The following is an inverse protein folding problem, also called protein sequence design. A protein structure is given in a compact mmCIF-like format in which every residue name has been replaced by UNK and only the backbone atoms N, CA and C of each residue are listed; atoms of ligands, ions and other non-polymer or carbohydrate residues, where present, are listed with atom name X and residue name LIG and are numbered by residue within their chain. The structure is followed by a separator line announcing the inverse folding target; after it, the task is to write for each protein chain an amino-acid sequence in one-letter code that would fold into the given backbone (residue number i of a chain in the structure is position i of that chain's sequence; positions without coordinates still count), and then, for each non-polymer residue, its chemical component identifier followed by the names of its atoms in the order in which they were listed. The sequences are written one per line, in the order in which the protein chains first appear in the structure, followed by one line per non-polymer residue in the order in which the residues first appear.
data_IF_772379843276
#
_entry.id   IF_772379843276
#
_cell.length_a   1.000
_cell.length_b   1.000
_cell.length_c   1.000
_cell.angle_alpha   90.00
_cell.angle_beta   90.00
_cell.angle_gamma   90.00
#
_symmetry.space_group_name_H-M   'P 1'
#
loop_
_entity.id
_entity.type
_entity.pdbx_description
1 polymer ?
#
# COMPACT_ATOMS: atom_id res chain seq x y z
N UNK A 1 6.78 -25.35 -31.95
CA UNK A 1 8.17 -25.38 -31.11
C UNK A 1 7.84 -26.03 -29.36
N UNK A 2 8.86 -26.89 -29.62
CA UNK A 2 8.90 -27.79 -28.30
C UNK A 2 9.58 -26.80 -27.40
N UNK A 3 9.04 -26.85 -26.07
CA UNK A 3 9.71 -25.61 -24.75
C UNK A 3 11.00 -26.65 -24.30
N UNK A 4 12.21 -26.70 -23.86
CA UNK A 4 12.71 -27.66 -23.39
C UNK A 4 13.72 -27.11 -23.00
N UNK A 5 13.52 -25.96 -22.45
CA UNK A 5 13.94 -24.84 -21.28
C UNK A 5 12.99 -24.03 -20.50
N UNK A 6 12.79 -24.35 -19.44
CA UNK A 6 12.44 -23.10 -18.86
C UNK A 6 13.45 -22.41 -17.52
N UNK A 7 13.45 -21.04 -17.86
CA UNK A 7 14.61 -20.28 -16.27
C UNK A 7 13.61 -19.66 -15.40
N UNK A 8 13.73 -19.60 -14.97
CA UNK A 8 12.95 -18.95 -13.12
C UNK A 8 13.89 -18.60 -12.59
N UNK A 9 13.76 -17.15 -12.04
CA UNK A 9 14.20 -16.23 -11.46
C UNK A 9 13.73 -16.24 -9.58
N UNK A 10 13.01 -17.32 -9.83
CA UNK A 10 12.44 -17.45 -7.99
C UNK A 10 13.08 -18.49 -7.51
N UNK A 11 13.26 -18.71 -6.33
CA UNK A 11 13.60 -19.93 -5.88
C UNK A 11 12.74 -20.70 -5.28
N UNK A 12 11.58 -20.39 -4.86
CA UNK A 12 10.35 -20.84 -4.17
C UNK A 12 9.61 -21.67 -5.76
N UNK A 13 9.60 -20.92 -6.86
CA UNK A 13 9.12 -21.50 -8.30
C UNK A 13 9.83 -22.90 -8.81
N UNK A 14 11.14 -22.24 -8.54
CA UNK A 14 12.18 -23.45 -9.18
C UNK A 14 12.22 -24.89 -8.11
N UNK A 15 12.26 -25.14 -7.01
CA UNK A 15 11.72 -25.76 -5.87
C UNK A 15 10.24 -26.91 -6.01
N UNK A 16 9.44 -25.78 -6.19
CA UNK A 16 7.98 -26.18 -6.51
C UNK A 16 7.78 -26.75 -8.06
N UNK A 17 8.60 -26.45 -9.07
CA UNK A 17 8.29 -26.68 -10.34
C UNK A 17 9.23 -28.13 -10.98
N UNK A 18 10.36 -27.94 -10.12
CA UNK A 18 11.42 -29.19 -10.15
C UNK A 18 11.10 -30.94 -9.68
N UNK A 19 9.86 -30.50 -8.68
CA UNK A 19 9.77 -31.92 -8.13
C UNK A 19 8.40 -32.40 -9.36
N UNK A 20 7.80 -31.69 -9.73
CA UNK A 20 6.45 -31.83 -11.14
C UNK A 20 7.74 -32.13 -12.47
N UNK A 21 8.30 -31.75 -12.85
CA UNK A 21 8.71 -32.12 -13.78
C UNK A 21 9.92 -32.98 -13.85
N UNK A 22 10.51 -33.81 -13.00
CA UNK A 22 11.42 -34.63 -12.83
C UNK A 22 11.17 -35.82 -14.38
N UNK A 23 10.01 -36.23 -14.48
CA UNK A 23 9.95 -37.25 -15.64
C UNK A 23 9.34 -37.22 -17.10
N UNK A 24 9.79 -35.48 -17.66
CA UNK A 24 10.10 -34.81 -18.49
C UNK A 24 11.44 -34.69 -19.09
N UNK A 25 11.11 -33.81 -20.55
CA UNK A 25 12.69 -33.49 -21.42
C UNK A 25 12.52 -32.27 -21.39
N UNK A 26 11.72 -31.92 -20.23
CA UNK A 26 11.88 -29.97 -19.75
C UNK A 26 13.34 -29.78 -18.82
N UNK A 27 14.74 -29.02 -19.22
CA UNK A 27 15.01 -28.86 -18.42
C UNK A 27 14.72 -27.30 -18.09
N UNK A 28 14.82 -27.50 -16.02
CA UNK A 28 14.24 -25.92 -15.36
C UNK A 28 15.75 -25.81 -14.65
N UNK A 29 16.08 -24.10 -15.07
CA UNK A 29 17.36 -23.66 -14.48
C UNK A 29 16.77 -22.13 -13.57
N UNK A 30 17.23 -22.36 -12.22
CA UNK A 30 17.76 -21.04 -11.69
C UNK A 30 18.40 -20.37 -12.13
N UNK A 31 17.99 -19.15 -12.24
CA UNK A 31 19.23 -17.79 -12.56
C UNK A 31 19.49 -17.23 -11.47
N UNK A 32 20.05 -17.63 -10.36
CA UNK A 32 20.71 -16.64 -9.00
C UNK A 32 20.80 -15.30 -8.73
N UNK A 33 21.23 -14.86 -10.08
CA UNK A 33 21.52 -13.36 -10.58
C UNK A 33 20.68 -12.69 -10.77
N UNK A 34 20.07 -12.96 -11.08
CA UNK A 34 19.02 -12.27 -11.67
C UNK A 34 17.50 -12.27 -10.16
N UNK A 35 17.66 -13.42 -9.18
CA UNK A 35 17.13 -13.74 -8.02
C UNK A 35 17.94 -12.15 -7.17
N UNK A 36 19.18 -12.46 -6.92
CA UNK A 36 19.88 -11.52 -6.34
C UNK A 36 19.41 -9.74 -6.56
N UNK A 37 19.36 -9.63 -7.92
CA UNK A 37 19.43 -8.02 -8.60
C UNK A 37 17.68 -7.75 -8.11
N UNK A 38 16.78 -8.75 -8.42
CA UNK A 38 15.44 -8.88 -7.65
C UNK A 38 15.50 -8.54 -6.20
N UNK A 39 15.88 -9.07 -5.47
CA UNK A 39 15.51 -9.08 -3.66
C UNK A 39 16.20 -7.78 -3.65
N UNK A 40 17.28 -6.94 -4.12
CA UNK A 40 17.93 -6.12 -4.27
C UNK A 40 16.85 -4.79 -4.76
N UNK A 41 16.42 -4.99 -5.40
CA UNK A 41 15.26 -3.92 -6.08
C UNK A 41 13.92 -3.72 -5.15
N UNK A 42 13.28 -4.92 -4.77
CA UNK A 42 12.49 -4.76 -3.43
C UNK A 42 13.15 -4.37 -2.47
N UNK A 43 14.17 -4.46 -1.45
CA UNK A 43 14.52 -3.72 -0.77
C UNK A 43 14.79 -2.01 -1.35
N UNK A 44 15.19 -1.77 -2.37
CA UNK A 44 14.88 -0.08 -2.51
C UNK A 44 13.47 -0.14 -2.64
N UNK A 45 12.36 -0.58 -3.57
CA UNK A 45 11.21 -0.06 -3.38
C UNK A 45 10.84 0.20 -1.94
N UNK A 46 11.00 -1.42 -1.08
CA UNK A 46 10.60 -0.79 0.33
C UNK A 46 10.87 0.52 1.29
N UNK A 47 12.41 0.46 1.05
CA UNK A 47 13.12 1.96 2.01
C UNK A 47 12.26 3.17 0.81
N UNK A 48 12.42 3.26 -0.38
CA UNK A 48 11.51 4.40 -1.10
C UNK A 48 10.13 4.75 -0.57
N UNK A 49 9.10 3.58 -0.26
CA UNK A 49 7.64 3.01 0.27
C UNK A 49 7.92 4.19 1.88
N UNK A 50 8.75 3.54 2.42
CA UNK A 50 8.94 3.97 3.66
C UNK A 50 9.44 5.19 3.73
N UNK A 51 10.57 6.15 3.12
CA UNK A 51 10.46 7.59 3.13
C UNK A 51 9.27 8.32 2.79
N UNK A 52 8.93 7.84 1.72
CA UNK A 52 7.89 8.28 1.24
C UNK A 52 6.52 8.30 2.09
N UNK A 53 6.88 7.35 3.02
CA UNK A 53 5.36 7.43 4.17
C UNK A 53 5.61 8.25 5.05
N UNK A 54 7.22 8.33 5.74
CA UNK A 54 7.35 9.52 6.33
C UNK A 54 7.45 10.71 5.62
N UNK A 55 7.60 11.29 4.88
CA UNK A 55 7.39 12.61 4.37
C UNK A 55 5.77 12.88 4.36
N UNK A 56 5.14 11.78 4.15
CA UNK A 56 3.55 12.24 3.76
C UNK A 56 3.21 13.03 5.48
N UNK A 57 3.48 12.10 6.60
CA UNK A 57 3.14 12.23 7.72
C UNK A 57 3.63 13.72 8.37
N UNK A 58 4.90 13.56 7.97
CA UNK A 58 5.90 15.45 8.45
C UNK A 58 4.49 16.08 7.64
N UNK A 59 4.77 16.24 6.61
CA UNK A 59 3.86 16.76 5.50
C UNK A 59 2.46 17.56 5.95
N UNK A 60 1.81 16.05 6.21
CA UNK A 60 0.10 16.05 6.84
C UNK A 60 0.48 17.32 8.37
N UNK A 61 1.18 16.81 8.98
CA UNK A 61 1.77 17.50 10.34
C UNK A 61 1.99 18.76 10.42
N UNK A 62 2.76 19.37 9.11
CA UNK A 62 2.81 20.73 9.12
C UNK A 62 1.60 21.62 8.80
N UNK A 63 0.96 21.11 7.64
CA UNK A 63 -0.53 21.42 6.78
C UNK A 63 -1.51 21.73 8.45
N UNK A 64 -1.68 20.42 9.48
CA UNK A 64 -2.39 20.59 10.53
C UNK A 64 -2.18 21.48 11.06
N UNK A 65 -3.82 22.39 11.65
CA UNK A 65 -4.11 23.58 12.11
C UNK A 65 -5.15 23.19 12.97
N UNK A 66 -4.97 21.85 13.77
CA UNK A 66 -6.54 22.45 15.32
C UNK A 66 -6.12 20.74 15.49
N UNK A 67 -7.10 21.22 16.61
CA UNK A 67 -7.33 19.45 17.45
C UNK A 67 -8.36 18.46 16.85
N UNK A 68 -8.11 17.33 16.85
CA UNK A 68 -8.66 16.59 15.82
C UNK A 68 -9.67 15.34 17.39
N UNK A 69 -10.45 16.38 17.14
CA UNK A 69 -11.48 15.78 18.48
C UNK A 69 -12.76 15.66 17.19
N UNK A 70 -12.51 14.16 17.16
CA UNK A 70 -13.41 13.42 16.59
C UNK A 70 -14.65 12.68 17.49
N UNK A 71 -15.71 12.45 17.12
CA UNK A 71 -16.76 11.52 17.65
C UNK A 71 -16.59 10.79 17.51
N UNK A 72 -16.88 9.53 18.71
CA UNK A 72 -17.26 8.09 18.64
C UNK A 72 -18.17 8.01 17.64
N UNK A 73 -17.79 6.42 17.14
CA UNK A 73 -18.37 6.02 16.30
C UNK A 73 -18.62 6.57 14.84
N UNK A 74 -17.66 6.97 14.09
CA UNK A 74 -17.38 7.38 12.85
C UNK A 74 -16.98 6.24 11.50
N UNK A 75 -17.52 6.47 10.73
CA UNK A 75 -17.69 5.50 9.42
C UNK A 75 -16.81 6.29 8.38
N UNK A 76 -15.36 5.39 8.16
CA UNK A 76 -14.73 5.45 7.49
C UNK A 76 -14.44 4.91 6.26
N UNK A 77 -14.53 6.17 4.78
CA UNK A 77 -14.95 5.20 3.79
C UNK A 77 -13.21 5.63 3.03
N UNK A 78 -12.65 4.31 2.77
CA UNK A 78 -11.56 4.57 1.83
C UNK A 78 -11.64 4.77 0.49
N UNK A 79 -10.84 6.33 -0.15
CA UNK A 79 -10.51 6.77 -1.12
C UNK A 79 -9.59 7.14 -1.61
N UNK A 80 -9.51 7.70 -3.33
CA UNK A 80 -8.43 8.22 -3.78
C UNK A 80 -8.53 9.60 -4.25
N UNK A 81 -6.82 10.38 -3.58
CA UNK A 81 -6.75 11.44 -4.38
C UNK A 81 -5.39 11.62 -5.17
N UNK A 82 -6.32 12.03 -6.24
CA UNK A 82 -5.15 12.46 -7.61
C UNK A 82 -5.03 13.69 -7.47
N UNK A 83 -3.47 14.42 -8.64
CA UNK A 83 -3.31 15.33 -8.48
C UNK A 83 -4.09 16.20 -8.90
N UNK A 84 -4.97 15.94 -9.41
CA UNK A 84 -5.69 16.97 -10.45
C UNK A 84 -7.66 16.90 -9.98
N UNK A 85 -7.53 15.54 -9.16
CA UNK A 85 -8.64 15.62 -9.01
C UNK A 85 -8.96 14.64 -7.50
N UNK A 86 -9.69 14.93 -6.64
CA UNK A 86 -9.80 14.33 -5.88
C UNK A 86 -11.75 13.54 -5.55
N UNK A 87 -11.18 12.06 -6.01
CA UNK A 87 -12.24 11.25 -6.44
C UNK A 87 -12.91 11.00 -4.86
N UNK A 88 -13.85 11.65 -4.41
CA UNK A 88 -14.64 11.32 -3.33
C UNK A 88 -15.77 10.01 -2.86
N UNK A 89 -16.35 9.72 -4.22
CA UNK A 89 -17.06 8.52 -3.71
C UNK A 89 -16.09 7.39 -5.20
N UNK A 90 -15.23 7.11 -5.66
CA UNK A 90 -14.90 5.86 -6.22
C UNK A 90 -15.57 4.47 -6.24
N UNK A 91 -15.69 4.27 -5.07
CA UNK A 91 -16.54 2.89 -5.17
C UNK A 91 -18.20 2.88 -4.92
N UNK A 92 -18.72 4.22 -4.68
CA UNK A 92 -20.05 4.42 -4.24
C UNK A 92 -20.61 5.55 -4.67
N UNK A 93 -20.57 5.83 -6.08
CA UNK A 93 -21.31 7.03 -6.42
C UNK A 93 -22.64 7.67 -6.35
N UNK A 94 -23.01 8.48 -6.10
CA UNK A 94 -23.98 8.88 -5.27
C UNK A 94 -24.12 8.78 -3.63
N UNK A 95 -23.66 8.17 -2.88
CA UNK A 95 -23.20 7.67 -1.30
C UNK A 95 -23.39 9.04 -0.67
N UNK A 96 -22.66 10.19 -1.02
CA UNK A 96 -22.69 11.20 -0.37
C UNK A 96 -24.29 11.94 0.18
N UNK A 97 -25.22 12.47 -1.77
CA UNK A 97 -26.13 12.82 -1.23
C UNK A 97 -27.40 12.10 -1.36
N UNK A 98 -27.05 10.77 -1.28
CA UNK A 98 -27.85 9.41 -0.11
C UNK A 98 -27.83 9.59 1.38
N UNK A 99 -26.96 10.46 1.70
CA UNK A 99 -26.84 10.32 3.43
C UNK A 99 -27.73 11.53 3.78
N UNK A 100 -28.22 11.20 5.02
CA UNK A 100 -29.12 12.37 5.85
C UNK A 100 -27.86 13.02 6.67
N UNK A 101 -28.35 13.93 7.13
CA UNK A 101 -27.22 15.02 7.95
C UNK A 101 -26.75 14.27 9.14
N UNK A 102 -27.51 13.27 9.48
CA UNK A 102 -27.27 12.89 10.85
C UNK A 102 -25.70 11.53 10.27
N UNK A 103 -26.15 11.03 9.23
CA UNK A 103 -25.09 10.23 8.75
C UNK A 103 -24.17 11.14 8.45
N UNK A 104 -24.23 12.22 7.56
CA UNK A 104 -23.10 13.10 6.89
C UNK A 104 -22.17 13.20 8.42
N UNK A 105 -22.46 13.34 9.13
CA UNK A 105 -21.74 14.34 10.19
C UNK A 105 -20.99 12.69 11.04
N UNK A 106 -20.95 11.90 10.69
CA UNK A 106 -20.27 10.65 10.98
C UNK A 106 -19.59 9.98 10.57
N UNK A 107 -19.52 10.10 8.99
CA UNK A 107 -19.00 9.32 7.27
C UNK A 107 -17.67 10.73 6.97
N UNK A 108 -16.74 9.70 7.15
CA UNK A 108 -15.78 10.38 6.56
C UNK A 108 -14.90 9.65 5.63
N UNK A 109 -14.62 10.66 4.39
CA UNK A 109 -13.84 10.04 3.62
C UNK A 109 -11.60 10.01 3.74
N UNK A 110 -11.45 8.95 3.89
CA UNK A 110 -9.79 8.23 3.80
C UNK A 110 -9.24 8.61 2.50
N UNK A 111 -8.80 9.78 2.18
CA UNK A 111 -7.95 9.50 1.13
C UNK A 111 -6.65 8.75 0.81
N UNK A 112 -6.45 8.14 0.34
CA UNK A 112 -5.12 7.85 -0.30
C UNK A 112 -4.62 8.86 -1.29
N UNK A 113 -3.35 9.22 -1.31
CA UNK A 113 -2.61 10.21 -2.50
C UNK A 113 -2.05 9.35 -3.31
N UNK A 114 -2.31 9.35 -4.30
CA UNK A 114 -2.04 8.57 -5.75
C UNK A 114 -1.15 9.60 -6.77
N UNK A 115 -0.54 8.92 -7.33
CA UNK A 115 0.28 9.18 -8.37
C UNK A 115 0.93 10.79 -7.80
N UNK A 116 0.72 11.10 -6.57
CA UNK A 116 1.13 12.85 -5.87
C UNK A 116 2.79 12.53 -6.24
N UNK A 117 3.92 13.46 -6.55
CA UNK A 117 4.86 13.83 -5.95
C UNK A 117 5.06 14.43 -5.14
N UNK A 118 6.61 13.86 -4.60
CA UNK A 118 6.69 13.73 -3.22
C UNK A 118 6.52 15.85 -3.15
N UNK A 119 6.89 16.86 -4.13
CA UNK A 119 6.56 18.39 -3.85
C UNK A 119 5.31 19.00 -3.69
N UNK A 120 4.25 17.90 -4.17
CA UNK A 120 3.18 18.17 -4.31
C UNK A 120 2.32 17.75 -3.04
N UNK A 121 3.12 17.22 -2.07
CA UNK A 121 2.64 16.51 -0.88
C UNK A 121 1.75 17.55 0.23
N UNK A 122 1.93 19.14 0.44
CA UNK A 122 2.07 20.27 1.07
C UNK A 122 0.36 20.30 0.45
N UNK A 123 0.51 21.18 -1.26
CA UNK A 123 -0.65 21.10 -1.86
C UNK A 123 -1.25 20.68 -1.38
N UNK A 124 -1.88 19.52 -2.07
CA UNK A 124 -2.79 17.83 -1.54
C UNK A 124 -3.08 18.14 -0.26
N UNK A 125 -2.16 17.73 0.58
CA UNK A 125 -2.69 17.84 2.16
C UNK A 125 -3.43 19.26 2.46
N UNK A 126 -3.36 20.32 1.81
CA UNK A 126 -3.48 21.73 2.10
C UNK A 126 -5.14 21.94 2.00
N UNK A 127 -5.22 21.45 0.49
CA UNK A 127 -6.25 21.27 -0.36
C UNK A 127 -7.51 20.63 -0.04
N UNK A 128 -7.08 18.99 0.32
CA UNK A 128 -7.91 17.86 1.45
C UNK A 128 -8.32 19.33 2.48
N UNK A 129 -7.15 19.48 3.59
CA UNK A 129 -8.01 19.94 4.67
C UNK A 129 -8.85 21.51 4.12
N UNK A 130 -9.03 22.06 3.15
CA UNK A 130 -9.78 22.79 2.51
C UNK A 130 -11.56 22.42 2.60
N UNK A 131 -11.49 21.20 2.66
CA UNK A 131 -12.81 20.07 2.32
C UNK A 131 -12.85 19.62 3.48
N UNK A 132 -12.35 20.33 4.88
CA UNK A 132 -12.55 19.74 6.30
C UNK A 132 -13.49 18.96 6.78
N UNK A 133 -15.00 19.22 6.37
CA UNK A 133 -16.12 18.38 7.08
C UNK A 133 -16.77 16.80 6.40
N UNK A 134 -15.53 16.68 5.40
CA UNK A 134 -15.64 15.46 4.28
C UNK A 134 -14.60 14.38 4.63
N UNK A 135 -13.27 15.42 4.58
CA UNK A 135 -12.42 14.25 4.84
C UNK A 135 -11.32 13.75 5.27
N UNK A 136 -10.93 12.93 6.05
CA UNK A 136 -10.50 12.03 7.42
C UNK A 136 -9.01 11.97 6.63
N UNK A 137 -7.41 12.73 7.37
CA UNK A 137 -6.44 12.60 7.09
C UNK A 137 -5.81 11.49 7.61
N UNK A 138 -5.36 10.17 7.13
CA UNK A 138 -4.93 9.30 7.95
C UNK A 138 -3.37 9.35 8.15
N UNK A 139 -2.52 10.25 7.71
CA UNK A 139 -0.87 10.81 8.18
C UNK A 139 -1.29 11.08 9.41
N UNK A 140 -2.54 12.06 9.74
CA UNK A 140 -2.04 12.76 10.89
C UNK A 140 -1.92 12.09 12.34
N UNK A 141 -2.98 10.65 12.27
CA UNK A 141 -2.71 9.64 13.52
C UNK A 141 -1.85 8.72 12.89
N UNK A 142 -1.25 8.62 12.50
CA UNK A 142 0.12 7.26 11.57
C UNK A 142 1.57 8.33 12.45
N UNK A 143 1.95 7.31 13.63
CA UNK A 143 2.98 7.07 13.87
C UNK A 143 4.33 6.72 13.42
N UNK A 144 5.75 7.02 13.51
CA UNK A 144 6.69 6.44 12.59
C UNK A 144 6.90 4.94 13.25
N UNK A 145 6.54 4.43 14.59
CA UNK A 145 6.24 3.03 15.07
C UNK A 145 5.39 2.58 14.27
N UNK A 146 4.07 2.82 13.77
CA UNK A 146 2.99 2.42 12.60
C UNK A 146 3.57 1.88 11.38
N UNK A 147 4.56 3.11 10.49
CA UNK A 147 4.87 2.89 9.50
C UNK A 147 6.08 1.64 9.47
N UNK A 148 6.75 1.64 10.70
CA UNK A 148 8.16 0.30 11.12
C UNK A 148 6.99 -0.64 11.28
N UNK A 149 6.44 -0.94 11.41
CA UNK A 149 5.51 -2.37 11.92
C UNK A 149 4.91 -2.83 10.78
N UNK A 150 4.16 -1.58 9.68
CA UNK A 150 3.79 -1.65 8.78
C UNK A 150 4.85 -2.70 7.39
N UNK A 151 6.19 -1.38 7.38
CA UNK A 151 7.10 -2.51 6.60
C UNK A 151 7.44 -3.55 7.10
N UNK A 152 7.66 -3.69 8.49
CA UNK A 152 8.16 -5.10 8.47
C UNK A 152 7.28 -6.32 8.54
N UNK A 153 5.78 -6.06 8.60
CA UNK A 153 5.06 -7.04 8.59
C UNK A 153 5.41 -7.68 7.54
N UNK A 154 5.90 -6.93 6.34
CA UNK A 154 5.89 -7.86 4.96
C UNK A 154 6.95 -8.90 5.15
N UNK A 155 7.54 -8.70 5.43
CA UNK A 155 9.24 -9.81 5.65
C UNK A 155 8.40 -10.76 6.44
N UNK A 156 7.50 -10.17 7.77
CA UNK A 156 6.97 -11.84 8.54
C UNK A 156 6.41 -12.57 8.00
N UNK A 157 5.49 -11.75 6.86
CA UNK A 157 4.69 -12.76 6.16
C UNK A 157 4.77 -13.61 5.47
N UNK A 158 5.91 -13.47 4.65
CA UNK A 158 7.00 -13.91 3.93
C UNK A 158 7.63 -15.46 4.56
N UNK A 159 8.24 -14.94 5.78
CA UNK A 159 8.62 -16.36 6.77
C UNK A 159 7.89 -17.32 7.24
N UNK A 160 6.34 -16.31 7.78
CA UNK A 160 5.41 -17.60 7.93
C UNK A 160 5.04 -18.31 7.08
N UNK A 161 4.49 -18.04 5.46
CA UNK A 161 4.22 -18.86 4.76
C UNK A 161 5.16 -19.78 4.25
N UNK A 162 6.62 -19.18 4.40
CA UNK A 162 7.51 -20.31 3.69
C UNK A 162 7.26 -21.47 5.04
N UNK A 163 7.15 -21.14 6.46
CA UNK A 163 7.48 -22.32 7.67
C UNK A 163 6.39 -22.83 7.27
N UNK A 164 4.97 -22.79 6.94
CA UNK A 164 3.75 -23.75 6.82
C UNK A 164 3.77 -24.41 5.44
N UNK A 165 4.49 -23.71 4.35
CA UNK A 165 5.02 -24.94 3.34
C UNK A 165 5.88 -25.93 3.34
N UNK A 166 6.75 -25.51 4.20
CA UNK A 166 7.92 -26.54 4.62
C UNK A 166 7.09 -27.64 5.55
N UNK A 167 5.78 -27.67 6.28
CA UNK A 167 5.27 -29.03 7.20
C UNK A 167 4.10 -29.45 6.41
N UNK A 168 4.28 -29.35 4.73
CA UNK A 168 2.92 -29.70 4.18
C UNK A 168 3.81 -30.77 3.48
#
# INVERSE_FOLDING_TARGET
KNLSKIILDSEFEYNAIEGLIRDTSITVEYDKNSSTLRRFRVILYFCDQFFTKLLQIFTSRITFKGNNKYKENLILIDTFAFPDSIQKERYYPGLWEALDDQQKAIVFFVPTLVYTKIFNFYSSFKELRKKKDSFLIKEDFLSIPDVLYACLHCFRINNLTLREVKYK
#
